data_IF_664565455001
#
_entry.id   IF_664565455001
#
_cell.length_a   1.000
_cell.length_b   1.000
_cell.length_c   1.000
_cell.angle_alpha   90.00
_cell.angle_beta   90.00
_cell.angle_gamma   90.00
#
_symmetry.space_group_name_H-M   'P 1'
#
loop_
_entity.id
_entity.type
_entity.pdbx_description
1 polymer ?
#
# COMPACT_ATOMS: atom_id res chain seq x y z
N UNK A 1 -8.28 -4.70 -0.29
CA UNK A 1 -6.89 -4.36 0.45
C UNK A 1 -5.57 -3.63 -0.89
N UNK A 2 -5.10 -3.07 -0.21
CA UNK A 2 -3.60 -2.33 -1.35
C UNK A 2 -2.46 -2.54 -0.55
N UNK A 3 -1.56 -3.03 -1.24
CA UNK A 3 -0.36 -3.17 -0.56
C UNK A 3 0.70 -3.30 -1.44
N UNK A 4 2.19 -2.75 -0.96
CA UNK A 4 3.26 -3.16 -2.06
C UNK A 4 4.59 -3.41 -0.73
N UNK A 5 5.15 -4.64 -1.10
CA UNK A 5 6.37 -4.85 0.01
C UNK A 5 7.51 -5.46 -1.33
N UNK A 6 8.36 -6.07 -0.57
CA UNK A 6 9.72 -6.63 -1.09
C UNK A 6 9.76 -8.39 -0.48
N UNK A 7 9.18 -8.83 -1.68
CA UNK A 7 9.12 -10.90 -1.30
C UNK A 7 10.69 -11.47 -1.28
N UNK A 8 10.88 -12.09 0.08
CA UNK A 8 11.97 -13.05 -0.19
C UNK A 8 11.95 -13.82 -1.58
N UNK A 9 13.47 -14.00 -2.41
CA UNK A 9 13.78 -14.38 -3.50
C UNK A 9 13.45 -16.38 -3.30
N UNK A 10 13.59 -16.50 -1.80
CA UNK A 10 13.85 -17.64 -1.48
C UNK A 10 12.27 -18.25 -1.10
N UNK A 11 11.53 -17.35 -0.29
CA UNK A 11 10.16 -18.37 -0.01
C UNK A 11 9.15 -18.73 -0.59
N UNK A 12 9.14 -18.38 -1.91
CA UNK A 12 8.60 -18.81 -2.92
C UNK A 12 8.79 -20.01 -3.75
N UNK A 13 8.51 -21.33 -4.30
CA UNK A 13 9.31 -22.38 -5.47
C UNK A 13 9.50 -21.76 -6.56
N UNK A 14 9.32 -20.22 -6.99
CA UNK A 14 9.12 -19.54 -8.30
C UNK A 14 9.85 -17.83 -7.89
N UNK A 15 10.55 -17.72 -8.98
CA UNK A 15 11.92 -16.42 -9.03
C UNK A 15 10.90 -15.30 -9.05
N UNK A 16 10.27 -14.89 -8.34
CA UNK A 16 8.69 -13.80 -8.42
C UNK A 16 9.25 -12.71 -8.38
N UNK A 17 10.78 -12.10 -8.08
CA UNK A 17 11.13 -10.92 -7.85
C UNK A 17 12.39 -11.47 -8.47
N UNK A 18 13.04 -11.84 -9.45
CA UNK A 18 13.81 -12.18 -10.23
C UNK A 18 13.84 -10.68 -11.02
N UNK A 19 15.44 -10.21 -11.23
CA UNK A 19 15.30 -8.64 -11.65
C UNK A 19 14.97 -7.28 -10.78
N UNK A 20 14.80 -7.59 -9.53
CA UNK A 20 14.96 -6.50 -8.40
C UNK A 20 16.04 -6.21 -8.45
N UNK A 21 16.35 -5.02 -8.58
CA UNK A 21 17.15 -3.61 -8.36
C UNK A 21 16.61 -2.85 -7.09
N UNK A 22 17.45 -3.14 -5.80
CA UNK A 22 17.34 -2.57 -4.76
C UNK A 22 17.58 -0.97 -5.16
N UNK A 23 18.67 -0.83 -5.23
CA UNK A 23 19.16 0.94 -5.80
C UNK A 23 18.24 1.52 -6.66
N UNK A 24 17.29 1.26 -7.71
CA UNK A 24 16.27 1.72 -7.72
C UNK A 24 14.74 2.41 -6.71
N UNK A 25 15.16 2.16 -5.65
CA UNK A 25 14.42 2.57 -4.12
C UNK A 25 14.55 4.10 -4.54
N UNK A 26 13.40 4.77 -4.11
CA UNK A 26 11.88 4.86 -3.26
C UNK A 26 11.48 4.59 -4.96
N UNK A 27 10.12 3.07 -3.85
CA UNK A 27 9.19 2.84 -5.53
C UNK A 27 7.70 3.22 -4.99
N UNK A 28 6.92 3.47 -5.38
CA UNK A 28 5.75 4.14 -5.49
C UNK A 28 4.14 3.25 -6.14
N UNK A 29 3.48 2.76 -5.24
CA UNK A 29 1.93 2.29 -5.88
C UNK A 29 0.96 3.58 -5.25
N UNK A 30 0.58 3.90 -6.38
CA UNK A 30 -0.55 5.47 -6.19
C UNK A 30 -1.98 4.57 -7.28
N UNK A 31 -2.79 5.50 -6.11
CA UNK A 31 -4.36 5.30 -6.66
C UNK A 31 -4.82 6.99 -6.55
N UNK A 32 -5.62 6.89 -7.51
CA UNK A 32 -5.90 8.37 -7.91
C UNK A 32 -7.58 8.25 -6.75
N UNK A 33 -8.07 7.50 -7.25
CA UNK A 33 -9.48 6.76 -6.03
C UNK A 33 -9.64 5.38 -6.11
N UNK A 34 -10.43 5.28 -5.34
CA UNK A 34 -11.23 3.44 -4.79
C UNK A 34 -12.64 3.79 -5.05
N UNK A 35 -13.14 2.63 -6.07
CA UNK A 35 -14.77 2.40 -5.57
C UNK A 35 -15.34 0.89 -4.22
N UNK A 36 -16.12 0.67 -4.09
CA UNK A 36 -17.00 -0.36 -3.97
C UNK A 36 -17.94 -0.37 -3.99
N UNK A 37 -18.51 -1.26 -4.87
CA UNK A 37 -19.68 -1.67 -5.15
C UNK A 37 -20.29 -3.19 -4.76
N UNK A 38 -21.40 -2.87 -4.27
CA UNK A 38 -22.16 -3.60 -2.99
C UNK A 38 -23.02 -4.81 -4.47
N UNK A 39 -23.02 -5.82 -3.93
CA UNK A 39 -23.74 -7.17 -4.97
C UNK A 39 -24.90 -6.75 -4.48
N UNK A 40 -25.72 -6.71 -4.69
CA UNK A 40 -27.27 -6.98 -4.74
C UNK A 40 -28.11 -8.46 -5.20
N UNK A 41 -27.77 -9.44 -4.87
CA UNK A 41 -28.45 -10.83 -4.99
C UNK A 41 -29.85 -10.65 -5.12
N UNK A 42 -30.69 -9.61 -5.04
CA UNK A 42 -32.24 -10.26 -6.24
C UNK A 42 -31.96 -9.74 -7.45
N UNK A 43 -31.74 -8.98 -7.63
CA UNK A 43 -31.51 -8.40 -9.15
C UNK A 43 -29.83 -8.99 -9.75
N UNK A 44 -28.78 -9.53 -8.89
CA UNK A 44 -27.94 -10.01 -9.94
C UNK A 44 -27.23 -8.46 -10.44
N UNK A 45 -27.21 -7.56 -9.90
CA UNK A 45 -26.41 -6.48 -10.45
C UNK A 45 -25.60 -5.89 -8.83
N UNK A 46 -24.49 -5.29 -9.19
CA UNK A 46 -23.60 -4.53 -8.38
C UNK A 46 -24.00 -2.80 -8.50
N UNK A 47 -24.00 -2.02 -7.68
CA UNK A 47 -24.56 -0.87 -7.06
C UNK A 47 -23.52 -0.13 -6.30
N UNK A 48 -23.05 1.02 -6.81
CA UNK A 48 -22.18 2.02 -5.96
C UNK A 48 -22.58 1.75 -4.66
N UNK A 49 -21.35 1.49 -3.60
CA UNK A 49 -22.05 2.50 -2.42
C UNK A 49 -21.11 3.41 -2.14
N UNK A 50 -19.79 3.20 -2.08
CA UNK A 50 -18.92 4.44 -1.96
C UNK A 50 -18.22 4.62 -2.84
N UNK A 51 -17.23 6.05 -2.91
CA UNK A 51 -16.17 6.25 -3.55
C UNK A 51 -15.07 7.30 -2.57
N UNK A 52 -13.93 6.62 -2.93
CA UNK A 52 -12.55 7.67 -2.23
C UNK A 52 -12.20 8.52 -2.84
N UNK A 53 -11.96 9.76 -2.77
CA UNK A 53 -10.88 10.23 -4.11
C UNK A 53 -9.59 10.25 -3.29
N UNK A 54 -9.66 10.37 -2.60
CA UNK A 54 -8.28 10.12 -1.52
C UNK A 54 -7.50 11.94 -1.43
N UNK A 55 -8.64 12.71 -1.13
CA UNK A 55 -8.57 14.06 -0.32
C UNK A 55 -8.00 14.41 1.13
N UNK A 56 -7.89 12.98 1.50
CA UNK A 56 -7.74 12.69 2.72
C UNK A 56 -7.43 11.15 3.02
N UNK A 57 -6.42 11.14 3.98
CA UNK A 57 -6.84 9.49 4.74
C UNK A 57 -7.89 9.43 5.37
N UNK A 58 -8.75 8.75 5.13
CA UNK A 58 -10.56 8.81 6.02
C UNK A 58 -9.47 6.91 6.84
N UNK A 59 -9.05 7.23 8.33
CA UNK A 59 -8.79 6.06 9.24
C UNK A 59 -10.50 5.45 9.41
N UNK A 60 -11.26 6.10 8.88
CA UNK A 60 -12.91 5.43 10.04
C UNK A 60 -12.87 3.56 8.49
N UNK A 61 -12.56 4.12 7.33
CA UNK A 61 -12.33 3.42 6.28
C UNK A 61 -11.69 2.70 6.31
N UNK A 62 -10.05 3.21 6.42
CA UNK A 62 -9.03 2.69 5.35
C UNK A 62 -7.86 2.48 6.75
N UNK A 63 -7.66 0.88 7.61
CA UNK A 63 -6.82 0.38 8.32
C UNK A 63 -5.46 0.54 7.81
N UNK A 64 -4.49 1.28 8.35
CA UNK A 64 -2.99 1.48 8.23
C UNK A 64 -2.15 0.63 9.22
N UNK A 65 -1.55 -0.14 8.49
CA UNK A 65 -0.47 -1.53 9.63
C UNK A 65 1.23 -0.17 9.83
N UNK A 66 0.95 -0.40 11.32
CA UNK A 66 2.41 -0.17 11.91
C UNK A 66 3.26 -0.67 12.53
N UNK A 67 4.46 -1.05 11.94
CA UNK A 67 5.25 -2.19 12.00
C UNK A 67 4.83 -3.37 12.40
N UNK A 68 4.94 -3.79 10.89
CA UNK A 68 3.83 -5.39 10.87
C UNK A 68 4.64 -5.80 9.50
N UNK A 69 4.97 -7.25 9.78
CA UNK A 69 5.22 -7.91 8.81
C UNK A 69 4.50 -9.54 8.47
N UNK A 70 5.33 -10.01 7.65
CA UNK A 70 4.91 -11.64 7.70
C UNK A 70 5.62 -12.57 6.94
N UNK A 71 6.01 -13.60 6.89
CA UNK A 71 7.07 -14.80 6.69
C UNK A 71 7.34 -14.30 4.90
N UNK A 72 8.48 -14.37 4.63
CA UNK A 72 8.84 -13.87 3.20
C UNK A 72 8.48 -12.94 3.16
N UNK A 73 8.00 -11.26 3.51
CA UNK A 73 8.61 -10.64 3.04
C UNK A 73 9.60 -9.91 3.73
N UNK A 74 10.54 -9.21 3.15
CA UNK A 74 11.74 -8.58 3.44
C UNK A 74 11.57 -6.97 3.94
N UNK A 75 10.05 -6.57 3.90
CA UNK A 75 9.84 -5.28 4.13
C UNK A 75 8.87 -5.28 5.41
N UNK A 76 8.88 -4.06 6.19
CA UNK A 76 8.16 -3.89 7.34
C UNK A 76 6.96 -2.76 6.98
N UNK A 77 5.78 -3.23 6.81
CA UNK A 77 4.74 -2.29 7.13
C UNK A 77 5.13 -0.85 8.34
N UNK A 78 5.23 -0.12 7.76
CA UNK A 78 5.27 1.15 8.33
C UNK A 78 3.71 2.14 8.37
N UNK A 79 3.40 2.91 9.30
CA UNK A 79 2.24 3.79 8.83
C UNK A 79 2.79 5.45 8.42
N UNK A 80 4.03 5.51 8.69
CA UNK A 80 4.69 6.87 7.86
C UNK A 80 4.66 6.58 6.50
N UNK A 81 4.65 5.52 5.63
CA UNK A 81 4.88 5.27 3.93
C UNK A 81 3.40 4.85 3.68
N UNK A 82 2.49 5.48 4.13
CA UNK A 82 1.27 5.34 3.73
C UNK A 82 0.29 6.95 3.87
N UNK A 83 0.37 7.58 2.74
CA UNK A 83 -0.13 9.15 3.20
C UNK A 83 -0.87 9.46 1.61
N UNK A 84 -1.46 10.31 1.93
CA UNK A 84 -1.98 11.36 0.84
C UNK A 84 -1.04 12.54 0.17
N UNK A 85 -1.05 12.04 -1.00
CA UNK A 85 -0.11 13.74 -1.69
C UNK A 85 -0.82 13.61 -2.58
N UNK A 86 -1.06 15.32 -3.40
CA UNK A 86 -1.44 15.50 -4.46
C UNK A 86 -3.30 14.60 -5.23
N UNK A 87 -3.83 14.83 -4.02
CA UNK A 87 -5.24 13.93 -4.12
C UNK A 87 -4.89 12.41 -4.32
N UNK A 88 -3.74 11.42 -4.03
CA UNK A 88 -3.79 10.10 -4.05
C UNK A 88 -3.10 9.18 -3.23
N UNK A 89 -3.91 8.25 -2.97
CA UNK A 89 -3.34 7.25 -1.84
C UNK A 89 -1.95 6.98 -2.51
N UNK A 90 -0.68 6.98 -1.81
CA UNK A 90 0.55 6.79 -1.64
C UNK A 90 1.32 5.85 -1.06
N UNK A 91 1.60 4.56 -1.40
CA UNK A 91 1.93 3.48 -0.59
C UNK A 91 3.84 3.39 -1.22
N UNK A 92 4.36 3.58 -0.25
CA UNK A 92 5.65 4.19 -0.80
C UNK A 92 6.64 2.53 -0.12
N UNK A 93 7.38 2.11 -0.84
CA UNK A 93 9.05 1.55 -0.12
C UNK A 93 10.28 2.05 -0.30
N UNK A 94 10.73 1.96 0.82
CA UNK A 94 11.95 2.74 0.54
C UNK A 94 13.09 1.61 1.44
N UNK A 95 14.07 2.23 1.52
CA UNK A 95 15.00 1.75 2.84
C UNK A 95 14.55 1.85 4.12
N UNK A 96 15.05 0.82 4.85
CA UNK A 96 14.53 1.27 6.35
C UNK A 96 14.93 2.40 7.00
N UNK A 97 16.40 2.53 6.93
CA UNK A 97 17.18 3.52 7.57
C UNK A 97 16.78 5.14 7.05
N UNK A 98 15.79 5.07 5.68
CA UNK A 98 15.37 6.25 5.27
C UNK A 98 14.07 6.88 5.78
N UNK A 99 12.87 5.41 5.74
CA UNK A 99 12.14 6.05 6.57
C UNK A 99 11.77 6.50 8.07
N UNK A 100 12.65 6.58 8.40
CA UNK A 100 12.93 7.28 10.37
C UNK A 100 13.03 8.65 9.99
N UNK A 101 13.81 9.24 8.57
CA UNK A 101 14.08 10.63 8.84
C UNK A 101 13.19 11.61 8.10
N UNK A 102 11.69 11.45 8.26
CA UNK A 102 10.61 12.33 7.72
C UNK A 102 10.36 12.49 9.02
N UNK A 103 10.65 12.23 10.05
CA UNK A 103 9.94 12.21 11.72
C UNK A 103 10.10 13.44 12.12
N UNK A 104 11.58 13.89 11.32
CA UNK A 104 12.64 14.76 12.14
C UNK A 104 12.18 16.37 11.51
N UNK A 105 11.58 16.62 10.52
CA UNK A 105 11.34 18.02 10.22
C UNK A 105 9.99 18.67 9.67
N UNK A 106 9.19 17.97 10.36
CA UNK A 106 7.69 18.94 11.30
C UNK A 106 7.82 19.31 12.44
#
# INVERSE_FOLDING_TARGET
MFNMWAPDVHAHDEDWSKGRDDSTLPWYAKADWIEYHAWDPHTDTFHLEWRDEFDHLDHNRWSVPDNFGFDGNLSTYMASQVYVQDSQLVLKLDYAWRAHYHNFLQ
#
